data_IF_580743735841
#
_entry.id   IF_580743735841
#
_cell.length_a   1.000
_cell.length_b   1.000
_cell.length_c   1.000
_cell.angle_alpha   90.00
_cell.angle_beta   90.00
_cell.angle_gamma   90.00
#
_symmetry.space_group_name_H-M   'P 1'
#
loop_
_entity.id
_entity.type
_entity.pdbx_description
1 polymer ?
#
# COMPACT_ATOMS: atom_id res chain seq x y z
N UNK A 1 -0.57 41.81 3.64
CA UNK A 1 0.91 41.19 3.04
C UNK A 1 1.43 42.59 2.60
N UNK A 2 3.04 42.65 2.73
CA UNK A 2 3.62 43.71 2.23
C UNK A 2 4.20 43.24 1.05
N UNK A 3 4.44 44.04 -0.08
CA UNK A 3 5.26 43.58 -0.93
C UNK A 3 6.52 42.73 -0.22
N UNK A 4 7.50 42.58 0.31
CA UNK A 4 8.48 41.75 0.82
C UNK A 4 8.07 40.78 1.36
N UNK A 5 6.94 40.68 2.17
CA UNK A 5 6.37 39.34 2.32
C UNK A 5 5.86 38.37 1.19
N UNK A 6 5.21 38.87 -0.19
CA UNK A 6 5.09 38.35 -1.24
C UNK A 6 6.55 38.06 -1.77
N UNK A 7 7.34 38.56 -2.08
CA UNK A 7 8.67 38.22 -2.59
C UNK A 7 9.16 37.09 -1.74
N UNK A 8 8.80 36.88 -0.74
CA UNK A 8 9.80 36.05 0.69
C UNK A 8 8.53 34.57 0.62
N UNK A 9 7.44 34.58 0.08
CA UNK A 9 6.72 33.35 -0.34
C UNK A 9 6.96 32.72 -1.84
N UNK A 10 6.82 33.51 -2.66
CA UNK A 10 7.96 33.05 -4.17
C UNK A 10 8.99 32.66 -3.88
N UNK A 11 9.94 32.51 -3.09
CA UNK A 11 11.01 32.29 -2.14
C UNK A 11 10.86 31.00 -2.14
N UNK A 12 10.42 30.81 -0.85
CA UNK A 12 9.79 29.86 -0.10
C UNK A 12 8.93 28.47 -0.83
N UNK A 13 8.22 29.15 -1.75
CA UNK A 13 7.67 28.44 -3.16
C UNK A 13 8.48 27.32 -4.00
N UNK A 14 9.73 27.82 -3.60
CA UNK A 14 11.04 27.01 -4.81
C UNK A 14 12.00 25.95 -3.56
N UNK A 15 11.35 26.14 -2.55
CA UNK A 15 12.77 25.06 -1.20
C UNK A 15 12.20 23.73 -2.23
N UNK A 16 13.40 23.15 -1.73
CA UNK A 16 13.20 21.34 -1.57
C UNK A 16 12.29 20.53 -0.36
N UNK A 17 10.64 20.51 0.35
CA UNK A 17 10.56 20.28 0.97
C UNK A 17 9.08 19.57 1.56
N UNK A 18 8.74 19.01 2.28
CA UNK A 18 7.60 18.54 2.31
C UNK A 18 6.42 19.76 2.06
N UNK A 19 6.80 20.94 2.58
CA UNK A 19 5.95 21.51 1.99
C UNK A 19 5.72 22.21 0.46
N UNK A 20 6.52 21.99 -0.08
CA UNK A 20 6.86 22.05 -2.04
C UNK A 20 6.34 21.24 -2.73
N UNK A 21 6.28 20.09 -1.91
CA UNK A 21 6.07 19.10 -3.24
C UNK A 21 4.90 18.79 -3.11
N UNK A 22 3.83 19.23 -3.29
CA UNK A 22 2.64 18.91 -3.59
C UNK A 22 2.01 18.14 -2.64
N UNK A 23 2.22 17.99 -1.69
CA UNK A 23 1.33 16.79 -0.99
C UNK A 23 0.23 17.80 -0.60
N UNK A 24 -1.32 17.78 -0.26
CA UNK A 24 -2.08 18.03 0.41
C UNK A 24 -2.39 17.02 1.58
N UNK A 25 -3.02 17.76 2.64
CA UNK A 25 -3.90 16.38 3.72
C UNK A 25 -4.79 15.48 3.26
N UNK A 26 -6.29 15.83 2.63
CA UNK A 26 -6.80 15.72 1.52
C UNK A 26 -6.38 14.42 0.92
N UNK A 27 -5.02 14.22 0.49
CA UNK A 27 -4.56 12.98 -0.92
C UNK A 27 -3.97 11.89 -0.03
N UNK A 28 -3.92 11.58 1.79
CA UNK A 28 -3.10 11.38 2.61
C UNK A 28 -4.30 10.16 3.42
N UNK A 29 -4.36 9.52 3.37
CA UNK A 29 -5.61 8.08 3.54
C UNK A 29 -5.26 7.74 4.95
N UNK A 30 -3.71 7.91 5.38
CA UNK A 30 -3.58 7.00 6.63
C UNK A 30 -3.23 8.28 7.93
N UNK A 31 -3.37 9.26 7.63
CA UNK A 31 -2.78 10.79 8.24
C UNK A 31 -2.82 10.08 9.84
N UNK A 32 -3.95 9.60 10.53
CA UNK A 32 -4.08 9.68 11.08
C UNK A 32 -3.27 8.94 12.23
N UNK A 33 -2.73 7.57 11.41
CA UNK A 33 -1.89 6.50 12.21
C UNK A 33 -0.23 6.34 11.83
N UNK A 34 0.29 7.17 10.69
CA UNK A 34 1.20 7.83 10.14
C UNK A 34 2.13 8.21 11.70
N UNK A 35 1.71 8.87 12.17
CA UNK A 35 2.84 9.59 13.28
C UNK A 35 3.14 8.73 14.26
N UNK A 36 2.46 8.32 14.75
CA UNK A 36 2.48 6.88 16.00
C UNK A 36 3.51 5.69 15.24
N UNK A 37 3.32 5.02 13.99
CA UNK A 37 4.51 4.32 13.26
C UNK A 37 5.85 4.95 12.81
N UNK A 38 5.78 6.44 12.11
CA UNK A 38 7.25 6.89 12.10
C UNK A 38 7.77 7.23 13.55
N UNK A 39 7.21 7.13 14.83
CA UNK A 39 7.73 7.40 16.11
C UNK A 39 8.39 6.45 16.46
N UNK A 40 7.46 5.41 16.23
CA UNK A 40 7.64 4.41 16.92
C UNK A 40 9.40 3.68 16.14
N UNK A 41 9.61 3.87 14.41
CA UNK A 41 10.29 3.99 14.02
C UNK A 41 11.69 4.75 14.49
N UNK A 42 11.75 6.44 15.41
CA UNK A 42 12.43 6.55 15.56
C UNK A 42 13.03 6.24 16.72
N UNK A 43 12.20 5.53 17.64
CA UNK A 43 12.58 5.22 18.83
C UNK A 43 13.21 3.39 19.00
N UNK A 44 12.87 2.52 17.36
CA UNK A 44 13.41 1.11 17.65
C UNK A 44 14.18 0.77 16.32
N UNK A 45 14.15 2.00 15.28
CA UNK A 45 14.63 1.54 14.02
C UNK A 45 16.28 2.02 13.63
N UNK A 46 16.63 2.05 12.48
CA UNK A 46 18.10 2.36 12.34
C UNK A 46 18.12 3.38 12.28
N UNK A 47 19.33 4.49 13.01
CA UNK A 47 19.70 5.71 13.16
C UNK A 47 19.64 6.32 11.97
N UNK A 48 20.10 5.74 10.80
CA UNK A 48 20.44 6.22 9.60
C UNK A 48 18.90 7.11 8.65
N UNK A 49 17.94 6.73 9.81
CA UNK A 49 16.65 7.39 9.00
C UNK A 49 15.68 7.75 10.01
N UNK A 50 16.40 8.14 11.10
CA UNK A 50 15.64 9.53 12.03
C UNK A 50 15.51 10.96 11.47
N UNK A 51 15.86 11.30 11.09
CA UNK A 51 16.32 12.57 10.40
C UNK A 51 14.78 12.63 8.90
N UNK A 52 15.27 11.35 8.55
CA UNK A 52 13.84 11.89 7.57
C UNK A 52 12.80 12.00 8.47
N UNK A 53 12.64 10.68 9.08
CA UNK A 53 11.03 10.37 9.88
C UNK A 53 10.88 11.64 10.46
N UNK A 54 11.53 12.14 11.15
CA UNK A 54 11.83 13.56 12.43
C UNK A 54 10.81 14.59 11.30
N UNK A 55 11.94 14.84 10.33
CA UNK A 55 11.21 15.33 9.31
C UNK A 55 9.77 15.93 9.04
N UNK A 56 9.61 14.56 8.34
CA UNK A 56 8.15 14.03 8.17
C UNK A 56 7.10 14.05 9.36
N UNK A 57 7.58 13.84 10.62
CA UNK A 57 6.53 14.35 11.58
C UNK A 57 6.35 15.42 11.81
N UNK A 58 7.55 16.63 11.49
CA UNK A 58 7.19 17.90 11.62
C UNK A 58 6.09 18.49 10.51
N UNK A 59 6.24 17.91 9.07
CA UNK A 59 5.57 17.97 8.12
C UNK A 59 3.88 17.90 8.61
N UNK A 60 4.04 16.70 9.12
CA UNK A 60 2.67 16.28 9.41
C UNK A 60 1.71 16.51 10.79
N UNK A 61 3.05 16.90 12.00
CA UNK A 61 2.03 17.61 12.36
C UNK A 61 1.81 19.32 12.14
N UNK A 62 2.64 19.83 11.38
CA UNK A 62 2.13 21.53 11.21
C UNK A 62 0.59 21.57 9.92
N UNK A 63 0.74 20.18 9.05
CA UNK A 63 -0.94 19.88 8.27
C UNK A 63 -1.87 19.81 9.65
N UNK A 64 -1.37 19.57 10.89
CA UNK A 64 -2.75 19.25 11.93
C UNK A 64 -2.86 20.95 12.71
N UNK A 65 -1.69 21.84 11.99
CA UNK A 65 -1.92 23.47 12.62
C UNK A 65 -1.04 23.07 13.84
N UNK A 66 -0.32 21.80 14.22
CA UNK A 66 0.60 22.08 15.59
C UNK A 66 1.82 22.54 15.11
N UNK A 67 2.10 23.82 14.53
CA UNK A 67 3.56 24.19 13.78
C UNK A 67 4.62 24.44 15.40
N UNK A 68 4.35 24.79 16.21
CA UNK A 68 5.39 24.51 17.33
C UNK A 68 6.24 23.25 17.61
N UNK A 69 5.24 22.36 17.80
CA UNK A 69 5.79 20.60 18.02
C UNK A 69 5.68 20.21 16.69
N UNK A 70 6.17 21.15 15.40
CA UNK A 70 6.65 20.63 14.23
C UNK A 70 8.27 21.13 14.22
N UNK A 71 8.36 22.29 14.97
CA UNK A 71 9.79 23.06 15.01
C UNK A 71 10.67 22.02 16.25
N UNK A 72 9.77 21.66 16.73
CA UNK A 72 10.62 20.52 17.96
C UNK A 72 11.11 19.27 16.93
N UNK A 73 10.65 18.93 16.22
CA UNK A 73 10.63 17.51 15.68
C UNK A 73 11.77 18.12 14.71
N UNK A 74 11.84 18.96 13.92
CA UNK A 74 12.78 19.86 13.48
C UNK A 74 14.49 19.43 13.88
N UNK A 75 13.92 20.32 15.16
CA UNK A 75 15.33 20.69 16.08
C UNK A 75 16.07 19.11 16.51
N UNK A 76 14.72 17.95 16.50
CA UNK A 76 15.88 16.80 16.86
C UNK A 76 16.04 16.31 15.39
N UNK A 77 15.82 16.72 14.22
CA UNK A 77 16.16 16.34 12.81
C UNK A 77 17.66 16.51 13.00
N UNK A 78 17.65 17.99 13.14
CA UNK A 78 19.39 18.41 12.93
C UNK A 78 20.11 17.85 14.02
N UNK A 79 19.36 18.13 15.12
CA UNK A 79 20.57 17.24 16.27
C UNK A 79 21.02 15.66 15.79
N UNK A 80 19.92 15.17 15.49
CA UNK A 80 20.32 13.80 14.86
C UNK A 80 21.62 13.97 13.70
N UNK A 81 21.23 14.56 12.50
CA UNK A 81 22.34 15.24 11.56
C UNK A 81 23.61 15.62 11.92
N UNK A 82 23.65 16.25 13.28
CA UNK A 82 24.71 17.47 13.88
C UNK A 82 25.59 15.89 14.43
N UNK A 83 24.69 15.12 15.09
CA UNK A 83 25.26 14.13 16.31
C UNK A 83 26.18 12.86 14.78
N UNK A 84 25.34 12.40 14.12
CA UNK A 84 25.92 11.42 13.08
C UNK A 84 26.75 11.98 11.98
N UNK A 85 27.43 13.51 11.93
CA UNK A 85 27.88 14.08 11.45
C UNK A 85 28.00 14.00 9.76
N UNK A 86 26.63 14.08 9.57
CA UNK A 86 26.19 13.92 7.75
C UNK A 86 26.47 15.02 7.49
N UNK A 87 26.53 14.72 5.63
CA UNK A 87 26.86 15.63 5.01
C UNK A 87 26.04 17.16 5.03
N UNK A 88 26.41 17.90 4.67
CA UNK A 88 25.60 19.60 4.71
C UNK A 88 24.29 19.18 3.41
N UNK A 89 24.84 18.53 2.49
CA UNK A 89 23.58 18.62 1.64
C UNK A 89 22.43 17.44 2.47
N UNK A 90 22.78 16.84 3.40
CA UNK A 90 21.51 15.79 4.44
C UNK A 90 20.53 17.43 5.09
N UNK A 91 21.12 18.55 5.30
CA UNK A 91 20.45 19.15 6.07
C UNK A 91 19.70 20.32 5.38
N UNK A 92 19.45 19.90 4.09
CA UNK A 92 18.86 20.96 2.76
C UNK A 92 17.02 20.97 2.96
N UNK A 93 16.43 19.55 3.01
CA UNK A 93 14.99 19.14 3.16
C UNK A 93 14.46 19.63 4.95
N UNK A 94 16.09 19.59 5.90
CA UNK A 94 15.57 20.11 7.01
C UNK A 94 15.44 21.69 7.37
N UNK A 95 16.14 22.61 7.02
CA UNK A 95 16.28 23.94 6.56
C UNK A 95 15.72 24.40 5.57
N UNK A 96 14.86 24.21 4.72
CA UNK A 96 14.10 24.78 4.01
C UNK A 96 12.53 24.18 4.90
N UNK A 97 12.37 23.24 5.87
CA UNK A 97 11.18 23.01 6.36
C UNK A 97 10.83 23.86 7.11
N UNK A 98 12.08 24.46 8.48
CA UNK A 98 12.54 25.37 9.14
C UNK A 98 11.77 26.64 8.50
N UNK A 99 12.62 27.00 7.65
CA UNK A 99 12.10 28.19 6.93
C UNK A 99 10.53 28.47 6.38
N UNK A 100 9.95 27.20 6.15
CA UNK A 100 8.65 27.44 6.26
C UNK A 100 7.55 27.35 7.42
N UNK A 101 8.25 26.58 8.39
CA UNK A 101 7.18 26.18 9.44
C UNK A 101 7.64 28.13 9.89
N UNK A 102 8.83 28.61 10.31
CA UNK A 102 9.10 30.02 10.78
C UNK A 102 8.32 31.31 9.81
N UNK A 103 8.08 30.88 8.59
CA UNK A 103 7.52 31.54 8.01
C UNK A 103 5.86 31.95 8.29
N UNK A 104 5.12 30.34 8.65
CA UNK A 104 4.28 30.24 9.30
C UNK A 104 3.40 31.00 10.47
N UNK A 105 4.40 30.73 10.82
CA UNK A 105 4.31 31.25 12.27
C UNK A 105 4.71 33.18 12.73
N UNK A 106 5.19 33.66 11.26
CA UNK A 106 5.88 34.70 11.11
C UNK A 106 6.78 35.37 12.04
N UNK A 107 8.27 34.33 11.88
CA UNK A 107 9.20 34.58 12.61
C UNK A 107 10.30 34.66 11.36
N UNK A 108 9.77 36.09 10.93
CA UNK A 108 11.02 36.31 9.29
C UNK A 108 12.11 36.46 9.78
N UNK A 109 12.82 36.96 11.12
CA UNK A 109 14.29 36.68 11.61
C UNK A 109 14.80 35.05 11.50
N UNK A 110 13.95 33.52 11.99
CA UNK A 110 14.38 32.74 11.71
C UNK A 110 14.23 32.48 10.53
N UNK A 111 13.57 32.68 9.84
CA UNK A 111 13.04 32.49 8.34
C UNK A 111 14.01 32.59 7.43
N UNK A 112 14.67 33.98 7.16
CA UNK A 112 15.93 34.07 6.90
C UNK A 112 17.30 33.85 7.21
N UNK A 113 17.13 33.46 8.66
CA UNK A 113 18.41 32.83 9.07
C UNK A 113 18.78 31.37 8.42
N UNK A 114 17.35 30.42 8.41
CA UNK A 114 17.43 29.18 7.35
C UNK A 114 17.46 29.48 6.42
N UNK A 115 17.17 29.95 5.59
CA UNK A 115 17.87 30.65 3.79
C UNK A 115 18.67 31.11 3.56
N UNK A 116 19.41 31.53 4.48
CA UNK A 116 20.79 31.83 5.04
C UNK A 116 21.91 30.46 5.00
N UNK A 117 21.15 29.63 6.15
CA UNK A 117 22.01 28.08 5.83
C UNK A 117 21.99 27.56 4.39
N UNK A 118 20.40 27.85 3.97
CA UNK A 118 20.51 27.03 2.50
C UNK A 118 21.52 27.36 1.46
N UNK A 119 21.49 28.91 1.34
CA UNK A 119 22.27 29.44 0.39
C UNK A 119 23.75 28.93 0.42
N UNK A 120 24.16 29.09 1.71
CA UNK A 120 25.21 28.88 2.11
C UNK A 120 26.12 27.32 1.14
N UNK A 121 25.12 25.75 1.69
CA UNK A 121 25.15 24.96 1.09
C UNK A 121 24.76 24.77 -0.05
N UNK A 122 24.62 25.43 -1.03
CA UNK A 122 24.17 25.82 -2.42
C UNK A 122 25.30 26.57 -2.80
N UNK A 123 25.79 27.08 -2.45
CA UNK A 123 26.67 28.16 -2.84
C UNK A 123 28.19 27.18 -3.20
N UNK A 124 28.35 25.87 -2.62
CA UNK A 124 29.13 25.13 -2.61
C UNK A 124 29.06 24.11 -3.63
N UNK A 125 27.84 23.98 -4.28
CA UNK A 125 27.29 23.09 -5.31
C UNK A 125 27.32 23.59 -6.65
N UNK A 126 27.85 23.03 -7.71
CA UNK A 126 28.04 23.51 -8.95
C UNK A 126 26.21 23.28 -9.53
N UNK A 127 25.82 24.12 -10.64
CA UNK A 127 24.08 24.07 -11.06
C UNK A 127 23.45 24.16 -10.25
N UNK A 128 23.57 24.70 -8.82
CA UNK A 128 22.50 25.33 -7.92
C UNK A 128 22.12 26.30 -8.16
N UNK A 129 20.89 26.74 -7.88
CA UNK A 129 19.97 27.87 -7.67
C UNK A 129 20.30 29.01 -6.34
N UNK A 130 19.79 29.51 -6.00
CA UNK A 130 20.21 30.49 -4.51
C UNK A 130 19.97 29.20 -3.68
N UNK A 131 18.84 28.47 -3.49
CA UNK A 131 18.76 28.28 -2.73
C UNK A 131 17.49 26.54 -2.95
N UNK A 132 18.12 25.98 -3.81
CA UNK A 132 17.69 25.00 -4.14
C UNK A 132 19.01 24.00 -5.05
N UNK A 133 19.29 22.59 -5.23
CA UNK A 133 20.70 22.27 -5.56
C UNK A 133 20.10 20.58 -5.93
N UNK A 134 20.45 20.33 -7.17
CA UNK A 134 19.88 19.02 -7.74
C UNK A 134 21.11 18.19 -6.09
N UNK A 135 20.23 17.22 -5.43
CA UNK A 135 20.88 16.39 -4.96
C UNK A 135 20.41 15.49 -4.68
N UNK A 136 21.14 14.00 -4.30
CA UNK A 136 20.96 12.68 -4.43
C UNK A 136 20.17 12.67 -2.71
N UNK A 137 20.58 13.70 -1.79
CA UNK A 137 20.02 13.51 -0.68
C UNK A 137 18.68 14.26 -0.74
N UNK A 138 18.11 15.23 -1.28
CA UNK A 138 17.00 15.44 -1.59
C UNK A 138 15.81 14.76 -1.91
N UNK A 139 16.30 13.81 -2.88
CA UNK A 139 15.51 12.78 -3.94
C UNK A 139 15.77 11.72 -3.04
N UNK A 140 15.96 11.41 -2.35
CA UNK A 140 16.21 10.41 -1.16
C UNK A 140 14.93 10.72 0.05
N UNK A 141 15.29 12.10 0.10
CA UNK A 141 14.31 12.23 1.58
C UNK A 141 12.72 12.29 0.90
N UNK A 142 12.68 12.62 -0.21
CA UNK A 142 11.61 12.72 -1.33
C UNK A 142 10.58 11.31 -1.60
N UNK A 143 11.66 10.43 -1.43
CA UNK A 143 11.46 9.05 -1.75
C UNK A 143 10.66 8.57 -0.74
N UNK A 144 11.44 8.56 0.65
CA UNK A 144 10.91 8.08 1.77
C UNK A 144 9.74 8.67 2.24
N UNK A 145 9.62 10.24 2.21
CA UNK A 145 8.24 10.84 2.39
C UNK A 145 6.98 10.79 1.99
N UNK A 146 7.11 10.15 0.36
CA UNK A 146 6.09 9.27 -0.43
C UNK A 146 6.21 7.87 -0.16
N UNK A 147 7.19 7.40 0.24
CA UNK A 147 6.78 6.24 0.31
C UNK A 147 5.43 5.87 1.69
N UNK A 148 6.19 7.05 2.66
CA UNK A 148 5.33 6.64 3.93
C UNK A 148 3.80 7.44 3.85
N UNK A 149 3.94 8.70 3.05
CA UNK A 149 2.48 8.74 2.86
C UNK A 149 1.35 8.04 2.22
N UNK A 150 1.91 7.15 1.59
CA UNK A 150 0.99 5.96 1.20
C UNK A 150 0.94 5.28 -0.60
N UNK A 151 0.08 5.04 -0.91
CA UNK A 151 -0.06 4.33 -2.26
C UNK A 151 -0.90 5.22 -3.47
N UNK A 152 -0.88 6.52 -3.10
CA UNK A 152 -0.86 7.32 -4.43
C UNK A 152 0.10 8.37 -4.17
N UNK A 153 1.16 8.10 -3.65
CA UNK A 153 2.51 8.61 -3.74
C UNK A 153 3.83 7.40 -4.49
N UNK A 154 2.84 6.19 -4.36
CA UNK A 154 4.46 5.21 -4.87
C UNK A 154 4.96 5.53 -6.18
N UNK A 155 4.60 6.22 -6.74
CA UNK A 155 5.00 6.08 -8.03
C UNK A 155 5.79 7.58 -7.92
N UNK A 156 5.68 8.50 -7.27
CA UNK A 156 6.71 9.83 -6.58
C UNK A 156 7.62 9.39 -6.34
N UNK A 157 7.28 7.91 -5.40
CA UNK A 157 8.03 7.72 -5.03
C UNK A 157 9.38 6.85 -5.84
N UNK A 158 8.72 5.91 -6.55
CA UNK A 158 10.01 5.03 -7.32
C UNK A 158 10.38 5.88 -8.37
N UNK A 159 10.20 7.41 -8.73
CA UNK A 159 10.99 8.26 -9.36
C UNK A 159 12.34 9.14 -8.53
N UNK A 160 11.29 9.25 -7.27
CA UNK A 160 12.61 9.95 -6.58
C UNK A 160 13.87 9.08 -5.99
N UNK A 161 13.39 7.63 -5.77
CA UNK A 161 14.52 6.51 -5.48
C UNK A 161 15.20 6.61 -6.66
N UNK A 162 14.45 6.47 -7.63
CA UNK A 162 15.41 5.76 -8.94
C UNK A 162 16.65 7.07 -9.30
N UNK A 163 16.13 8.51 -9.31
CA UNK A 163 17.32 9.59 -8.80
C UNK A 163 18.34 9.64 -8.15
N UNK A 164 17.91 9.11 -6.90
CA UNK A 164 18.62 9.17 -5.83
C UNK A 164 19.85 8.12 -6.08
N UNK A 165 19.47 6.97 -6.01
CA UNK A 165 20.72 5.64 -6.84
C UNK A 165 21.04 5.89 -8.01
N UNK A 166 20.65 6.71 -9.26
CA UNK A 166 21.56 7.22 -10.06
C UNK A 166 22.82 8.24 -9.53
N UNK A 167 22.31 9.07 -8.68
CA UNK A 167 23.80 9.80 -7.96
C UNK A 167 24.24 9.28 -6.90
N UNK A 168 23.75 8.12 -6.30
CA UNK A 168 24.48 7.39 -5.06
C UNK A 168 24.09 6.03 -5.34
N UNK A 169 25.08 5.42 -6.03
CA UNK A 169 24.42 3.80 -6.37
C UNK A 169 24.76 2.62 -5.59
N UNK A 170 25.56 2.83 -4.49
CA UNK A 170 25.87 2.41 -3.38
C UNK A 170 25.10 2.70 -1.89
N UNK A 171 24.21 3.63 -2.39
CA UNK A 171 23.53 4.22 -0.84
C UNK A 171 22.33 3.15 -0.77
N UNK A 172 22.76 2.69 0.77
CA UNK A 172 22.03 1.53 1.60
C UNK A 172 20.54 1.72 1.58
N UNK A 173 19.87 3.22 2.04
CA UNK A 173 18.96 3.67 2.22
C UNK A 173 18.34 3.98 0.79
N UNK A 174 18.49 4.00 -0.22
CA UNK A 174 18.54 4.45 -1.10
C UNK A 174 17.50 3.20 -2.19
N UNK A 175 18.82 2.30 -2.21
CA UNK A 175 18.34 1.32 -2.93
C UNK A 175 17.21 0.19 -2.04
N UNK A 176 17.37 0.31 -0.42
CA UNK A 176 16.21 0.12 0.36
C UNK A 176 14.92 0.46 0.09
N UNK A 177 14.79 1.73 0.31
CA UNK A 177 13.49 2.53 -0.12
C UNK A 177 13.12 2.17 -1.85
N UNK A 178 13.92 1.98 -2.82
CA UNK A 178 13.95 1.55 -4.22
C UNK A 178 12.89 0.41 -4.52
N UNK A 179 13.50 -0.66 -3.80
CA UNK A 179 13.40 -1.70 -4.02
C UNK A 179 11.91 -2.30 -2.66
N UNK A 180 11.36 -1.14 -1.75
CA UNK A 180 10.19 -1.76 -1.48
C UNK A 180 9.40 -0.78 -1.64
N UNK A 181 9.68 0.19 -2.82
CA UNK A 181 8.34 1.05 -3.68
C UNK A 181 8.11 0.29 -4.70
N UNK A 182 9.40 -0.48 -5.27
CA UNK A 182 8.75 -2.03 -6.47
C UNK A 182 8.07 -2.39 -6.23
N UNK A 183 8.41 -3.15 -5.10
CA UNK A 183 7.79 -4.35 -4.61
C UNK A 183 6.10 -3.86 -4.03
N UNK A 184 6.25 -2.74 -3.93
CA UNK A 184 4.72 -2.63 -3.53
C UNK A 184 3.83 -1.98 -5.10
N UNK A 185 4.41 -1.32 -5.89
CA UNK A 185 3.91 -1.06 -6.91
C UNK A 185 3.48 -2.34 -7.71
N UNK A 186 4.46 -3.45 -7.92
CA UNK A 186 4.28 -4.33 -8.81
C UNK A 186 3.45 -5.16 -7.59
N UNK A 187 3.02 -4.99 -6.27
CA UNK A 187 1.48 -5.63 -5.87
C UNK A 187 0.59 -4.86 -6.02
N UNK A 188 0.08 -3.34 -6.12
CA UNK A 188 -0.71 -2.94 -6.93
C UNK A 188 -0.96 -3.22 -8.39
N UNK A 189 -0.28 -3.21 -9.27
CA UNK A 189 -0.42 -3.71 -11.23
C UNK A 189 -0.16 -4.74 -10.99
N UNK A 190 -0.98 -5.51 -11.20
CA UNK A 190 -1.02 -6.74 -11.19
C UNK A 190 -0.39 -7.54 -12.47
N UNK A 191 1.02 -7.32 -13.17
CA UNK A 191 1.28 -7.74 -14.68
C UNK A 191 1.46 -8.71 -14.61
N UNK A 192 0.84 -9.95 -14.96
CA UNK A 192 1.17 -11.37 -15.41
C UNK A 192 2.01 -11.57 -16.44
N UNK A 193 2.36 -10.73 -16.84
CA UNK A 193 3.61 -10.97 -18.58
C UNK A 193 5.12 -10.29 -17.58
N UNK A 194 5.28 -9.93 -16.60
CA UNK A 194 6.63 -9.89 -15.92
C UNK A 194 6.83 -11.10 -15.37
N UNK A 195 7.59 -12.19 -15.91
CA UNK A 195 8.70 -13.31 -15.14
C UNK A 195 9.14 -12.71 -14.06
N UNK A 196 8.12 -13.26 -12.71
CA UNK A 196 8.10 -12.62 -11.21
C UNK A 196 9.43 -12.52 -10.32
N UNK A 197 10.76 -13.43 -11.12
CA UNK A 197 12.23 -13.62 -10.99
C UNK A 197 12.85 -12.61 -11.05
N UNK A 198 12.53 -11.71 -12.85
CA UNK A 198 13.04 -10.77 -13.52
C UNK A 198 12.48 -9.43 -13.19
N UNK A 199 11.74 -8.99 -12.14
CA UNK A 199 10.92 -7.68 -12.22
C UNK A 199 11.96 -7.03 -11.53
N UNK A 200 11.73 -5.60 -11.78
CA UNK A 200 12.42 -4.89 -11.57
C UNK A 200 12.55 -4.90 -9.84
N UNK A 201 11.58 -5.33 -9.17
CA UNK A 201 11.63 -5.34 -7.63
C UNK A 201 12.27 -6.35 -7.32
N UNK A 202 12.21 -7.06 -7.91
CA UNK A 202 13.31 -8.16 -8.00
C UNK A 202 15.03 -8.25 -7.95
N UNK A 203 15.32 -7.43 -8.88
CA UNK A 203 16.44 -6.84 -9.23
C UNK A 203 17.20 -6.30 -8.15
N UNK A 204 16.16 -5.32 -7.87
CA UNK A 204 16.47 -4.14 -6.92
C UNK A 204 16.42 -4.82 -5.51
N UNK A 205 15.62 -5.46 -5.08
CA UNK A 205 15.41 -6.19 -3.76
C UNK A 205 17.13 -6.80 -3.51
N UNK A 206 17.87 -7.65 -4.63
CA UNK A 206 18.98 -8.28 -4.67
C UNK A 206 20.10 -7.48 -4.29
N UNK A 207 19.66 -6.18 -5.39
CA UNK A 207 21.55 -5.48 -5.27
C UNK A 207 21.19 -4.55 -3.54
N UNK A 208 19.70 -4.23 -3.11
CA UNK A 208 19.40 -3.81 -1.54
C UNK A 208 19.99 -4.87 -0.58
N UNK A 209 20.19 -6.28 -1.02
CA UNK A 209 20.40 -7.38 -0.28
C UNK A 209 22.23 -7.59 -0.81
N UNK A 210 22.55 -7.22 -1.41
CA UNK A 210 24.30 -7.28 -1.61
C UNK A 210 25.06 -6.25 -1.00
N UNK A 211 24.22 -4.71 -0.54
CA UNK A 211 24.69 -3.89 0.11
C UNK A 211 24.47 -4.03 1.79
N UNK A 212 23.69 -4.49 2.01
CA UNK A 212 22.85 -5.23 3.44
C UNK A 212 22.21 -6.38 3.46
N UNK A 213 23.05 -6.98 3.70
CA UNK A 213 22.85 -8.99 3.90
C UNK A 213 22.39 -9.14 4.87
N UNK A 214 22.00 -8.91 6.18
CA UNK A 214 21.51 -8.72 7.19
C UNK A 214 19.90 -8.06 7.17
N UNK A 215 19.38 -7.36 6.13
CA UNK A 215 18.24 -6.98 6.42
C UNK A 215 17.02 -7.72 6.15
N UNK A 216 16.37 -8.69 7.27
CA UNK A 216 15.58 -9.44 7.06
C UNK A 216 14.38 -9.29 6.65
N UNK A 217 13.90 -8.06 6.47
CA UNK A 217 12.70 -7.33 5.85
C UNK A 217 12.81 -7.71 4.22
N UNK A 218 14.13 -7.11 3.78
CA UNK A 218 13.90 -6.90 2.58
C UNK A 218 13.98 -8.64 1.72
N UNK A 219 15.20 -9.86 2.45
CA UNK A 219 15.05 -11.26 2.26
C UNK A 219 13.90 -11.58 2.19
N UNK A 220 12.80 -11.04 2.85
CA UNK A 220 11.14 -11.83 3.07
C UNK A 220 10.63 -11.15 2.02
N UNK A 221 10.78 -9.71 1.61
CA UNK A 221 10.19 -9.65 0.36
C UNK A 221 10.20 -10.11 -0.91
N UNK A 222 11.78 -10.76 -0.82
CA UNK A 222 12.05 -11.44 -2.01
C UNK A 222 11.74 -12.44 -2.27
N UNK A 223 11.59 -13.00 -1.16
CA UNK A 223 10.99 -14.73 -0.97
C UNK A 223 9.33 -14.02 -1.21
N UNK A 224 8.74 -13.19 -0.84
CA UNK A 224 7.37 -13.30 -1.49
C UNK A 224 7.22 -13.04 -3.02
N UNK A 225 7.96 -12.50 -4.20
CA UNK A 225 8.77 -12.34 -5.51
C UNK A 225 8.92 -13.47 -6.04
N UNK A 226 9.89 -14.60 -5.16
CA UNK A 226 10.25 -16.27 -5.80
C UNK A 226 9.88 -16.95 -5.73
N UNK A 227 8.62 -16.78 -4.84
CA UNK A 227 7.53 -17.98 -4.14
C UNK A 227 7.61 -18.66 -4.75
N UNK A 228 7.06 -18.74 -6.32
CA UNK A 228 5.84 -19.26 -7.29
C UNK A 228 7.33 -20.14 -8.24
N UNK A 229 8.11 -18.92 -8.71
CA UNK A 229 9.71 -19.36 -9.47
C UNK A 229 10.82 -19.45 -8.97
N UNK A 230 10.77 -20.03 -7.67
CA UNK A 230 12.43 -20.28 -7.33
C UNK A 230 12.08 -20.05 -5.75
N UNK A 231 11.51 -21.62 -5.51
CA UNK A 231 10.97 -22.58 -4.23
C UNK A 231 12.31 -22.45 -3.10
N UNK A 232 13.34 -23.00 -3.72
CA UNK A 232 14.15 -23.20 -2.43
C UNK A 232 14.68 -22.14 -1.95
N UNK A 233 15.15 -21.25 -3.07
CA UNK A 233 15.63 -19.79 -2.59
C UNK A 233 14.70 -19.18 -1.56
N UNK A 234 13.58 -19.16 -1.77
CA UNK A 234 12.72 -18.05 -1.77
C UNK A 234 12.48 -18.76 0.10
N UNK A 235 12.77 -20.54 0.07
CA UNK A 235 12.49 -20.48 1.79
C UNK A 235 13.61 -20.32 2.98
N UNK A 236 14.77 -20.52 2.30
CA UNK A 236 16.12 -20.39 2.44
C UNK A 236 16.10 -18.70 3.34
N UNK A 237 15.72 -18.02 2.33
CA UNK A 237 15.02 -16.21 2.44
C UNK A 237 14.20 -16.18 3.94
N UNK A 238 13.06 -16.98 3.95
CA UNK A 238 12.17 -16.84 5.01
C UNK A 238 12.86 -17.12 6.33
N UNK A 239 13.46 -18.36 6.31
CA UNK A 239 14.29 -18.93 7.69
C UNK A 239 15.11 -18.02 7.62
N UNK A 240 16.33 -17.61 6.84
CA UNK A 240 16.90 -16.83 7.28
C UNK A 240 16.84 -15.15 7.67
N UNK A 241 15.41 -14.79 7.42
CA UNK A 241 15.38 -13.76 7.97
C UNK A 241 14.10 -14.10 9.31
N UNK A 242 13.59 -15.15 9.58
CA UNK A 242 13.31 -15.87 10.86
C UNK A 242 14.80 -16.30 12.06
N UNK A 243 15.52 -16.28 11.58
CA UNK A 243 17.08 -16.35 12.05
C UNK A 243 17.19 -14.59 12.81
N UNK A 244 17.68 -14.20 11.71
CA UNK A 244 18.08 -13.18 12.33
C UNK A 244 16.76 -12.06 13.25
N UNK A 245 15.33 -12.30 12.92
CA UNK A 245 14.44 -11.25 13.07
C UNK A 245 13.19 -11.76 13.51
N UNK A 246 13.55 -13.11 14.52
CA UNK A 246 12.19 -13.93 14.69
C UNK A 246 10.70 -13.37 15.12
N UNK A 247 10.89 -12.07 16.31
CA UNK A 247 10.02 -11.76 16.59
C UNK A 247 9.62 -10.38 16.33
N UNK A 248 10.22 -9.54 15.07
CA UNK A 248 10.21 -8.19 14.57
C UNK A 248 8.54 -8.09 13.82
N UNK A 249 7.96 -7.89 14.44
CA UNK A 249 6.38 -7.69 13.88
C UNK A 249 6.50 -7.22 12.38
N UNK A 250 7.29 -6.56 11.66
CA UNK A 250 7.30 -6.39 10.54
C UNK A 250 7.76 -7.66 9.36
N UNK A 251 9.00 -8.26 10.22
CA UNK A 251 8.98 -9.74 9.26
C UNK A 251 8.04 -10.75 9.58
N UNK A 252 7.68 -10.96 10.49
CA UNK A 252 6.52 -11.72 11.49
C UNK A 252 5.25 -11.78 10.20
N UNK A 253 5.02 -10.40 10.09
CA UNK A 253 3.86 -10.53 9.16
C UNK A 253 4.10 -10.70 7.64
N UNK A 254 4.82 -10.49 7.27
CA UNK A 254 5.48 -11.02 5.17
C UNK A 254 5.79 -12.40 5.42
N UNK A 255 6.39 -13.07 6.56
CA UNK A 255 6.62 -14.50 6.91
C UNK A 255 5.27 -14.93 6.97
N UNK A 256 4.24 -14.55 7.83
CA UNK A 256 3.00 -15.56 8.07
C UNK A 256 2.16 -14.95 6.22
N UNK A 257 2.59 -13.97 5.60
CA UNK A 257 2.07 -13.79 4.37
C UNK A 257 2.71 -14.87 3.65
N UNK A 258 3.54 -15.36 3.44
CA UNK A 258 4.73 -16.16 3.03
C UNK A 258 4.21 -18.07 3.66
N UNK A 259 4.03 -18.14 4.43
CA UNK A 259 3.58 -19.23 4.73
C UNK A 259 2.36 -20.11 4.81
N UNK A 260 1.33 -18.67 4.59
CA UNK A 260 0.14 -18.86 4.21
C UNK A 260 -0.24 -19.05 2.95
N UNK A 261 0.77 -18.51 1.93
CA UNK A 261 0.35 -18.49 0.34
C UNK A 261 1.05 -20.09 0.01
N UNK A 262 2.06 -20.27 1.09
CA UNK A 262 2.95 -21.95 0.27
C UNK A 262 1.46 -22.98 1.20
N UNK A 263 0.74 -22.63 1.67
CA UNK A 263 -0.23 -23.71 2.54
C UNK A 263 -0.33 -24.10 3.68
N UNK A 264 1.17 -23.85 4.78
CA UNK A 264 1.43 -23.33 5.89
C UNK A 264 0.71 -22.62 6.83
N UNK A 265 -0.62 -23.07 6.92
CA UNK A 265 -1.47 -22.05 7.33
C UNK A 265 -1.36 -21.98 9.09
N UNK A 266 -1.35 -23.44 9.66
CA UNK A 266 -0.94 -23.67 11.14
C UNK A 266 -0.14 -23.35 11.59
N UNK A 267 1.55 -23.16 10.76
CA UNK A 267 2.78 -22.37 10.52
C UNK A 267 2.71 -20.54 11.03
N UNK A 268 1.74 -20.14 9.87
CA UNK A 268 1.46 -18.97 9.80
C UNK A 268 0.51 -18.72 11.05
N UNK A 269 -0.33 -19.07 11.54
CA UNK A 269 -1.06 -19.06 12.56
C UNK A 269 -0.39 -19.12 13.96
N UNK A 270 0.79 -19.73 14.40
CA UNK A 270 1.90 -20.08 15.48
C UNK A 270 2.17 -18.48 15.50
N UNK A 271 3.08 -18.29 14.30
CA UNK A 271 3.75 -16.96 14.32
C UNK A 271 2.70 -15.59 14.51
N UNK A 272 1.62 -15.54 13.96
CA UNK A 272 0.88 -14.63 14.16
C UNK A 272 0.09 -14.33 15.42
N UNK A 273 0.14 -15.61 16.16
CA UNK A 273 -0.18 -15.92 17.59
C UNK A 273 0.81 -15.27 18.55
N UNK A 274 2.22 -15.25 18.31
CA UNK A 274 3.26 -14.69 19.10
C UNK A 274 3.25 -13.52 18.75
N UNK A 275 3.10 -12.58 17.58
CA UNK A 275 3.03 -11.03 17.22
C UNK A 275 1.57 -10.46 17.64
N UNK A 276 0.74 -10.73 17.80
CA UNK A 276 -0.38 -10.84 18.22
C UNK A 276 -0.53 -10.41 20.34
N UNK A 277 0.30 -11.44 20.85
CA UNK A 277 0.97 -11.21 21.97
C UNK A 277 1.45 -10.03 22.04
N UNK A 278 2.63 -9.54 21.29
CA UNK A 278 3.69 -8.41 21.68
C UNK A 278 2.49 -7.45 20.86
N UNK A 279 2.07 -7.30 20.39
CA UNK A 279 1.14 -6.40 19.88
C UNK A 279 -0.23 -6.39 19.04
N UNK A 280 -1.20 -6.29 20.73
CA UNK A 280 -2.37 -7.09 20.25
C UNK A 280 -3.45 -5.62 19.70
N UNK A 281 -3.14 -4.46 19.19
CA UNK A 281 -3.96 -3.63 18.90
C UNK A 281 -2.97 -3.79 16.98
N UNK A 282 -2.83 -4.35 16.56
CA UNK A 282 -2.49 -4.29 15.28
C UNK A 282 -3.05 -5.13 14.07
N UNK A 283 -4.18 -3.88 13.85
CA UNK A 283 -4.92 -4.34 12.56
C UNK A 283 -4.93 -5.47 11.53
N UNK A 284 -3.43 -5.39 11.09
CA UNK A 284 -2.62 -5.68 9.79
C UNK A 284 -2.39 -6.98 10.59
N UNK A 285 -1.63 -7.68 11.78
CA UNK A 285 -2.00 -8.73 12.17
C UNK A 285 -3.42 -9.36 12.20
N UNK A 286 -4.37 -9.01 12.80
CA UNK A 286 -5.65 -9.08 13.11
C UNK A 286 -6.35 -9.38 11.93
N UNK A 287 -6.38 -8.94 10.49
CA UNK A 287 -5.97 -9.30 8.84
C UNK A 287 -5.75 -10.33 8.73
N UNK A 288 -4.58 -10.82 9.01
CA UNK A 288 -3.80 -11.69 8.57
C UNK A 288 -4.28 -12.92 9.16
N UNK A 289 -4.57 -13.15 10.79
CA UNK A 289 -4.72 -14.62 10.97
C UNK A 289 -5.89 -14.42 10.66
N UNK A 290 -7.04 -13.11 10.34
CA UNK A 290 -8.40 -14.00 9.59
C UNK A 290 -8.85 -14.40 8.10
N UNK A 291 -7.13 -13.88 7.55
CA UNK A 291 -6.91 -14.23 6.32
C UNK A 291 -6.52 -15.92 6.37
N UNK A 292 -5.94 -16.32 7.36
CA UNK A 292 -5.70 -17.90 7.96
C UNK A 292 -6.92 -18.73 7.92
N UNK A 293 -7.66 -18.11 9.02
CA UNK A 293 -9.27 -18.64 8.93
C UNK A 293 -9.82 -19.01 7.86
N UNK A 294 -10.11 -17.78 7.16
CA UNK A 294 -10.58 -17.89 6.14
C UNK A 294 -9.90 -18.92 5.16
N UNK A 295 -8.96 -18.93 4.70
CA UNK A 295 -8.65 -20.27 4.05
C UNK A 295 -9.03 -21.50 4.88
N UNK A 296 -8.28 -22.03 5.59
CA UNK A 296 -8.95 -22.99 6.41
C UNK A 296 -10.27 -23.54 6.17
N UNK A 297 -11.26 -22.60 6.24
CA UNK A 297 -12.77 -22.53 5.78
C UNK A 297 -13.07 -22.75 4.42
N UNK A 298 -12.33 -22.16 3.40
CA UNK A 298 -12.06 -22.66 2.09
C UNK A 298 -12.28 -23.99 1.90
N UNK A 299 -10.54 -24.91 2.76
CA UNK A 299 -10.35 -25.86 2.39
C UNK A 299 -11.78 -27.05 2.98
N UNK A 300 -12.14 -26.60 3.49
CA UNK A 300 -13.26 -27.40 4.41
C UNK A 300 -14.54 -27.02 3.28
N UNK A 301 -14.62 -26.28 2.65
CA UNK A 301 -15.93 -25.77 1.89
C UNK A 301 -15.35 -26.71 0.21
N UNK A 302 -14.04 -26.85 -0.27
CA UNK A 302 -13.54 -27.83 -0.73
C UNK A 302 -13.38 -29.79 -0.28
N UNK A 303 -13.39 -29.98 0.92
CA UNK A 303 -13.32 -31.01 1.27
C UNK A 303 -14.94 -31.78 0.85
N UNK A 304 -15.14 -32.33 -0.25
CA UNK A 304 -16.64 -32.73 -0.68
C UNK A 304 -16.68 -34.42 -1.01
N UNK A 305 -15.53 -34.76 -0.62
CA UNK A 305 -15.56 -36.45 -0.69
C UNK A 305 -16.29 -37.16 0.60
N UNK A 306 -16.88 -37.79 0.34
CA UNK A 306 -17.88 -38.49 1.49
C UNK A 306 -17.37 -38.67 2.88
N UNK A 307 -16.09 -39.38 2.95
CA UNK A 307 -15.20 -39.03 4.47
C UNK A 307 -14.98 -38.37 4.76
N UNK A 308 -14.58 -37.18 3.68
CA UNK A 308 -14.17 -35.71 4.31
C UNK A 308 -14.66 -34.94 4.74
N UNK A 309 -16.76 -34.76 4.53
CA UNK A 309 -17.34 -33.78 4.96
C UNK A 309 -17.26 -33.16 5.89
N UNK A 310 -17.06 -31.84 5.76
CA UNK A 310 -16.98 -30.97 7.40
C UNK A 310 -18.56 -30.68 7.07
N UNK A 311 -18.71 -30.79 8.89
CA UNK A 311 -20.29 -30.62 8.82
C UNK A 311 -20.51 -28.62 8.99
N UNK A 312 -21.76 -28.51 8.60
CA UNK A 312 -22.18 -26.97 8.40
C UNK A 312 -21.61 -25.98 9.61
N UNK A 313 -21.91 -26.74 10.84
CA UNK A 313 -21.70 -26.30 12.06
C UNK A 313 -20.17 -25.48 12.23
N UNK A 314 -19.63 -26.64 12.27
CA UNK A 314 -18.02 -26.49 12.30
C UNK A 314 -17.23 -25.12 11.12
N UNK A 315 -18.36 -25.23 10.06
CA UNK A 315 -17.95 -24.08 8.81
C UNK A 315 -18.49 -23.03 9.68
N UNK A 316 -19.62 -22.95 10.03
CA UNK A 316 -20.29 -21.61 10.96
C UNK A 316 -19.30 -21.34 11.78
N UNK A 317 -18.35 -22.02 12.58
CA UNK A 317 -17.89 -21.67 14.00
C UNK A 317 -16.59 -20.98 13.15
N UNK A 318 -15.79 -22.04 11.74
CA UNK A 318 -14.28 -21.06 11.44
C UNK A 318 -14.59 -19.76 10.48
N UNK A 319 -16.27 -20.20 10.25
CA UNK A 319 -16.49 -18.11 9.65
C UNK A 319 -16.67 -17.07 10.62
N UNK A 320 -17.17 -17.81 11.89
CA UNK A 320 -17.08 -17.09 13.29
C UNK A 320 -15.40 -16.18 13.67
N UNK A 321 -14.52 -17.29 13.66
CA UNK A 321 -13.02 -16.93 13.93
C UNK A 321 -12.95 -15.56 12.60
N UNK A 322 -13.29 -15.98 11.61
CA UNK A 322 -12.81 -14.99 10.28
C UNK A 322 -13.61 -13.75 10.91
N UNK A 323 -14.84 -13.58 11.29
CA UNK A 323 -15.35 -12.59 11.93
C UNK A 323 -14.68 -12.04 13.00
N UNK A 324 -14.35 -12.67 14.09
CA UNK A 324 -13.82 -12.17 15.07
C UNK A 324 -12.79 -11.10 14.87
N UNK A 325 -11.45 -11.86 14.35
CA UNK A 325 -10.54 -11.01 14.20
C UNK A 325 -10.64 -10.26 12.62
N UNK A 326 -11.40 -10.31 11.67
CA UNK A 326 -11.53 -9.03 10.64
C UNK A 326 -12.05 -7.65 11.53
N UNK A 327 -13.54 -8.28 12.07
CA UNK A 327 -14.11 -7.07 12.93
C UNK A 327 -13.03 -6.64 13.82
N UNK A 328 -11.88 -7.22 14.82
CA UNK A 328 -10.95 -6.14 15.24
C UNK A 328 -10.12 -5.26 14.31
N UNK A 329 -9.92 -5.94 13.32
CA UNK A 329 -8.59 -5.24 12.35
C UNK A 329 -9.39 -4.05 11.80
N UNK A 330 -10.90 -3.90 11.35
CA UNK A 330 -11.49 -2.67 10.95
C UNK A 330 -11.72 -1.85 12.52
N UNK A 331 -12.42 -2.26 13.26
CA UNK A 331 -12.01 -1.65 14.71
C UNK A 331 -10.96 -0.86 15.00
N UNK A 332 -9.26 -1.29 14.77
CA UNK A 332 -8.76 -0.82 14.70
C UNK A 332 -8.38 0.29 13.50
N UNK A 333 -8.80 -0.14 12.35
CA UNK A 333 -8.35 0.88 11.48
C UNK A 333 -9.50 0.33 10.48
N UNK A 334 -10.58 1.38 10.97
CA UNK A 334 -11.74 1.51 9.76
C UNK A 334 -11.85 1.87 8.60
N UNK A 335 -10.45 2.87 8.47
CA UNK A 335 -9.91 3.01 6.95
C UNK A 335 -9.58 1.66 6.14
N UNK A 336 -9.73 0.75 6.27
CA UNK A 336 -8.78 -0.82 5.74
C UNK A 336 -9.90 -0.95 5.16
N UNK A 337 -10.18 -0.87 3.59
CA UNK A 337 -11.24 -1.21 2.87
C UNK A 337 -11.08 -2.55 3.00
N UNK A 338 -9.80 -3.76 2.37
CA UNK A 338 -9.81 -4.75 2.18
C UNK A 338 -10.21 -5.62 3.58
N UNK A 339 -9.89 -5.24 4.93
CA UNK A 339 -10.39 -5.66 5.92
C UNK A 339 -11.88 -5.84 6.12
N UNK A 340 -12.57 -4.38 5.69
CA UNK A 340 -13.85 -4.57 5.48
C UNK A 340 -14.65 -5.42 4.60
N UNK A 341 -13.76 -5.55 3.60
CA UNK A 341 -14.42 -6.64 2.42
C UNK A 341 -14.65 -7.80 2.76
N UNK A 342 -13.48 -8.37 3.39
CA UNK A 342 -13.03 -9.52 4.12
C UNK A 342 -13.83 -9.81 5.22
N UNK A 343 -14.67 -8.93 6.26
CA UNK A 343 -15.38 -9.34 6.90
C UNK A 343 -16.68 -9.18 6.41
N UNK A 344 -16.99 -8.46 5.61
CA UNK A 344 -18.38 -8.68 4.85
C UNK A 344 -18.60 -9.76 3.98
N UNK A 345 -17.49 -10.75 3.55
CA UNK A 345 -17.14 -11.36 3.00
C UNK A 345 -17.30 -12.82 4.34
N UNK A 346 -16.77 -12.43 5.47
CA UNK A 346 -17.20 -13.29 5.91
C UNK A 346 -18.92 -13.52 6.95
N UNK A 347 -18.96 -12.50 7.42
CA UNK A 347 -20.67 -12.08 7.29
C UNK A 347 -21.61 -13.03 6.16
N UNK A 348 -21.31 -12.93 5.23
CA UNK A 348 -21.79 -13.62 3.87
C UNK A 348 -21.73 -15.28 4.30
N UNK A 349 -20.58 -15.65 4.85
CA UNK A 349 -20.05 -17.24 4.84
C UNK A 349 -21.13 -17.62 6.63
N UNK A 350 -21.07 -16.67 6.80
CA UNK A 350 -22.02 -17.33 8.23
C UNK A 350 -23.28 -16.64 8.70
N UNK A 351 -23.90 -16.52 6.81
CA UNK A 351 -25.13 -16.04 6.85
C UNK A 351 -25.96 -15.24 7.64
N UNK A 352 -24.83 -13.79 8.21
CA UNK A 352 -25.29 -12.56 8.29
C UNK A 352 -25.35 -11.78 7.61
N UNK A 353 -26.32 -11.91 6.56
CA UNK A 353 -26.44 -11.61 5.22
C UNK A 353 -26.77 -9.82 5.62
N UNK A 354 -27.65 -9.21 6.33
CA UNK A 354 -27.66 -7.85 6.48
C UNK A 354 -26.71 -7.23 7.17
N UNK A 355 -25.87 -7.92 7.92
CA UNK A 355 -24.52 -6.57 7.78
C UNK A 355 -23.38 -6.92 7.25
N UNK A 356 -23.21 -7.83 6.44
CA UNK A 356 -22.11 -8.08 4.94
C UNK A 356 -22.72 -7.02 4.17
N UNK A 357 -24.03 -6.66 3.71
CA UNK A 357 -25.01 -6.09 2.84
C UNK A 357 -24.77 -4.69 3.35
N UNK A 358 -24.84 -4.15 4.68
CA UNK A 358 -24.53 -2.88 5.28
C UNK A 358 -23.08 -2.54 5.02
N UNK A 359 -22.16 -3.55 5.41
CA UNK A 359 -20.62 -2.84 4.81
C UNK A 359 -20.24 -2.78 3.52
N UNK A 360 -20.97 -3.42 2.61
CA UNK A 360 -20.78 -2.99 1.04
C UNK A 360 -21.51 -1.94 0.79
N UNK A 361 -22.42 -1.28 1.16
CA UNK A 361 -23.41 -0.05 0.63
C UNK A 361 -22.39 1.29 1.44
N UNK A 362 -22.32 0.89 2.59
CA UNK A 362 -20.82 2.17 3.43
C UNK A 362 -19.78 2.41 2.61
N UNK A 363 -19.38 1.13 2.17
CA UNK A 363 -18.11 1.23 1.52
C UNK A 363 -18.09 2.23 -0.44
N UNK A 364 -19.46 1.75 -0.94
CA UNK A 364 -19.95 2.58 -1.98
C UNK A 364 -20.33 3.64 -2.14
N UNK A 365 -20.71 4.05 -0.64
CA UNK A 365 -20.72 5.97 -0.39
C UNK A 365 -19.50 6.43 -0.26
N UNK A 366 -18.19 5.74 -0.32
CA UNK A 366 -17.13 6.55 0.15
C UNK A 366 -16.46 6.97 -1.10
N UNK A 367 -16.47 7.99 -1.53
CA UNK A 367 -16.07 8.99 -2.73
C UNK A 367 -14.82 8.81 -2.65
N UNK A 368 -13.87 8.72 -1.47
CA UNK A 368 -12.31 8.63 -1.37
C UNK A 368 -11.95 7.36 -2.05
N UNK A 369 -12.38 6.31 -2.52
CA UNK A 369 -11.93 5.17 -3.46
C UNK A 369 -11.27 5.55 -4.42
N UNK A 370 -10.79 5.18 -4.76
CA UNK A 370 -9.79 5.05 -5.94
C UNK A 370 -10.67 3.92 -6.83
N UNK A 371 -10.68 4.18 -8.22
CA UNK A 371 -11.56 3.48 -8.99
C UNK A 371 -11.03 1.87 -9.02
N UNK A 372 -9.70 1.20 -8.73
CA UNK A 372 -9.52 0.29 -8.76
C UNK A 372 -9.89 -0.59 -7.07
N UNK A 373 -10.52 0.35 -6.13
CA UNK A 373 -10.34 0.28 -4.90
C UNK A 373 -12.26 0.08 -4.83
N UNK A 374 -12.67 1.22 -5.83
CA UNK A 374 -14.02 1.17 -6.30
C UNK A 374 -14.55 -0.14 -7.20
N UNK A 375 -14.20 -0.83 -8.10
CA UNK A 375 -14.00 -1.66 -8.82
C UNK A 375 -14.15 -3.03 -7.87
N UNK A 376 -13.14 -3.38 -7.12
CA UNK A 376 -13.15 -4.33 -6.04
C UNK A 376 -14.13 -4.62 -5.05
N UNK A 377 -14.79 -3.14 -4.98
CA UNK A 377 -16.11 -3.51 -3.68
C UNK A 377 -17.26 -3.61 -4.42
N UNK A 378 -17.28 -3.25 -5.94
CA UNK A 378 -18.34 -3.70 -6.71
C UNK A 378 -18.13 -5.33 -7.16
N UNK A 379 -17.43 -5.93 -7.55
CA UNK A 379 -17.11 -7.02 -7.73
C UNK A 379 -17.58 -7.99 -6.22
N UNK A 380 -16.87 -7.51 -5.27
CA UNK A 380 -17.22 -8.21 -4.31
C UNK A 380 -18.57 -8.15 -3.64
N UNK A 381 -19.46 -7.54 -4.32
CA UNK A 381 -20.36 -7.06 -3.71
C UNK A 381 -21.31 -7.81 -4.00
N UNK A 382 -21.28 -7.50 -5.70
CA UNK A 382 -22.29 -8.83 -6.50
C UNK A 382 -21.59 -10.19 -6.23
N UNK A 383 -20.42 -10.33 -6.36
CA UNK A 383 -20.12 -11.87 -6.05
C UNK A 383 -20.88 -12.73 -4.67
N UNK A 384 -21.15 -11.38 -3.73
CA UNK A 384 -21.90 -11.60 -2.40
C UNK A 384 -23.62 -11.87 -2.69
N UNK A 385 -24.05 -10.98 -3.22
CA UNK A 385 -25.70 -10.61 -3.91
C UNK A 385 -25.95 -11.97 -4.80
N UNK A 386 -24.66 -12.33 -5.41
CA UNK A 386 -25.22 -13.96 -6.62
C UNK A 386 -24.96 -14.90 -5.65
N UNK A 387 -23.96 -15.14 -4.65
CA UNK A 387 -23.94 -16.47 -4.62
C UNK A 387 -24.40 -16.50 -3.14
N UNK A 388 -24.77 -15.76 -2.38
CA UNK A 388 -25.08 -15.46 -0.84
C UNK A 388 -26.34 -15.16 -0.32
N UNK A 389 -26.64 -13.77 -1.07
CA UNK A 389 -28.28 -13.50 -0.83
C UNK A 389 -29.31 -14.06 -2.10
N UNK A 390 -28.65 -14.60 -3.53
CA UNK A 390 -29.43 -14.76 -4.20
C UNK A 390 -30.25 -14.12 -5.24
N UNK A 391 -29.30 -12.57 -5.16
CA UNK A 391 -30.49 -11.66 -5.48
C UNK A 391 -29.64 -11.45 -6.95
N UNK A 392 -29.92 -11.92 -8.16
CA UNK A 392 -29.21 -11.66 -9.62
C UNK A 392 -29.43 -10.88 -10.20
N UNK A 393 -30.40 -9.78 -9.59
CA UNK A 393 -30.61 -8.89 -10.09
C UNK A 393 -29.74 -7.62 -10.05
N UNK A 394 -29.55 -7.92 -8.63
CA UNK A 394 -28.95 -6.24 -7.87
C UNK A 394 -27.03 -7.09 -8.36
N UNK A 395 -27.10 -7.86 -8.57
CA UNK A 395 -25.63 -8.46 -8.42
C UNK A 395 -25.06 -8.47 -10.21
N UNK A 396 -26.06 -8.15 -11.27
CA UNK A 396 -25.74 -7.93 -12.27
C UNK A 396 -25.38 -6.53 -12.41
N UNK A 397 -26.26 -5.72 -11.43
CA UNK A 397 -26.20 -4.24 -11.70
C UNK A 397 -24.51 -3.71 -11.23
N UNK A 398 -24.27 -4.45 -10.04
CA UNK A 398 -22.93 -4.26 -9.05
C UNK A 398 -21.64 -4.78 -10.17
N UNK A 399 -21.86 -6.10 -10.29
CA UNK A 399 -20.71 -6.21 -11.63
C UNK A 399 -20.65 -5.56 -13.33
N UNK A 400 -21.72 -5.29 -13.52
CA UNK A 400 -22.05 -4.48 -14.14
C UNK A 400 -20.80 -2.87 -14.22
N UNK A 401 -21.37 -2.27 -13.22
CA UNK A 401 -20.74 -1.54 -12.40
C UNK A 401 -18.60 -1.47 -12.40
N UNK A 402 -18.86 -2.59 -11.96
CA UNK A 402 -17.57 -3.16 -11.79
C UNK A 402 -16.59 -2.82 -12.98
N UNK A 403 -17.18 -4.08 -14.25
CA UNK A 403 -16.31 -4.08 -15.36
C UNK A 403 -16.33 -2.88 -16.18
N UNK A 404 -16.86 -1.54 -15.52
CA UNK A 404 -17.15 -0.57 -16.69
C UNK A 404 -15.90 0.37 -16.12
N UNK A 405 -15.31 0.30 -14.86
CA UNK A 405 -14.52 1.08 -13.84
C UNK A 405 -13.21 1.40 -14.58
N UNK A 406 -12.64 -0.15 -14.87
CA UNK A 406 -11.26 0.00 -15.42
C UNK A 406 -11.48 -1.51 -16.06
N UNK A 407 -10.83 -0.95 -17.48
CA UNK A 407 -10.55 -1.95 -18.18
C UNK A 407 -9.63 -2.87 -17.45
N UNK A 408 -9.16 -4.48 -17.76
CA UNK A 408 -8.25 -5.25 -17.32
C UNK A 408 -8.33 -5.49 -15.98
N UNK A 409 -7.40 -6.55 -15.54
CA UNK A 409 -7.04 -6.95 -13.79
C UNK A 409 -8.01 -8.14 -13.26
N UNK A 410 -7.53 -8.07 -12.38
CA UNK A 410 -8.48 -9.79 -11.41
C UNK A 410 -9.75 -9.07 -11.25
N UNK A 411 -9.69 -7.79 -10.47
CA UNK A 411 -11.32 -8.07 -10.36
C UNK A 411 -12.28 -7.48 -11.58
N UNK A 412 -11.75 -6.80 -12.49
CA UNK A 412 -12.87 -6.70 -14.00
C UNK A 412 -12.66 -8.15 -14.50
N UNK A 413 -11.72 -9.18 -14.29
CA UNK A 413 -12.33 -10.84 -15.01
C UNK A 413 -13.32 -11.40 -14.36
N UNK A 414 -12.71 -11.17 -12.87
CA UNK A 414 -13.79 -11.62 -11.98
C UNK A 414 -15.36 -11.32 -12.13
N UNK A 415 -15.43 -10.25 -12.48
CA UNK A 415 -16.91 -9.59 -12.96
C UNK A 415 -17.31 -10.02 -14.05
N UNK A 416 -16.42 -10.38 -15.34
CA UNK A 416 -16.70 -10.52 -16.94
C UNK A 416 -17.18 -12.00 -16.31
N UNK A 417 -16.69 -12.85 -15.49
CA UNK A 417 -16.39 -14.04 -15.22
C UNK A 417 -17.69 -14.35 -14.36
N UNK A 418 -18.27 -13.72 -13.37
CA UNK A 418 -19.48 -13.78 -13.02
C UNK A 418 -20.88 -13.20 -13.26
N UNK A 419 -20.61 -12.29 -14.23
CA UNK A 419 -21.92 -12.09 -15.41
C UNK A 419 -22.04 -12.80 -16.35
N UNK A 420 -21.34 -13.76 -17.20
CA UNK A 420 -21.40 -14.19 -17.77
C UNK A 420 -21.91 -15.83 -17.50
N UNK A 421 -21.62 -16.07 -16.06
CA UNK A 421 -22.53 -17.16 -15.18
C UNK A 421 -23.67 -16.77 -15.03
N UNK A 422 -24.78 -15.69 -14.44
CA UNK A 422 -25.78 -15.42 -14.62
C UNK A 422 -26.06 -15.34 -15.59
N UNK A 423 -25.82 -15.00 -17.11
CA UNK A 423 -26.43 -15.00 -18.20
C UNK A 423 -26.40 -16.73 -18.25
N UNK A 424 -25.42 -17.43 -18.17
CA UNK A 424 -25.57 -18.95 -18.86
C UNK A 424 -27.11 -19.75 -17.65
N UNK A 425 -26.67 -19.12 -16.52
CA UNK A 425 -27.67 -19.60 -15.60
C UNK A 425 -29.26 -19.56 -15.70
N UNK A 426 -29.23 -18.22 -16.50
CA UNK A 426 -30.38 -17.71 -16.83
C UNK A 426 -30.72 -18.25 -18.22
N UNK A 427 -30.63 -18.45 -19.03
CA UNK A 427 -30.69 -19.06 -20.15
C UNK A 427 -30.38 -20.96 -20.12
N UNK A 428 -29.86 -21.67 -19.03
CA UNK A 428 -30.01 -22.92 -19.23
C UNK A 428 -31.39 -23.16 -18.45
N UNK A 429 -32.14 -22.40 -17.57
CA UNK A 429 -33.49 -22.38 -16.92
C UNK A 429 -34.44 -21.44 -17.52
N UNK A 430 -34.45 -21.10 -18.75
CA UNK A 430 -35.42 -20.40 -19.42
C UNK A 430 -36.04 -19.37 -19.06
N UNK A 431 -35.50 -18.91 -17.79
CA UNK A 431 -35.38 -17.31 -17.49
C UNK A 431 -34.82 -16.18 -17.70
N UNK A 432 -35.78 -15.31 -18.12
CA UNK A 432 -34.78 -13.85 -18.06
C UNK A 432 -33.92 -13.95 -19.74
N UNK A 433 -34.34 -14.60 -20.42
CA UNK A 433 -33.45 -15.11 -21.67
C UNK A 433 -33.00 -13.64 -22.36
N UNK A 434 -34.03 -12.57 -22.77
CA UNK A 434 -33.44 -11.83 -23.16
C UNK A 434 -32.48 -10.76 -22.59
N UNK A 435 -32.90 -10.36 -20.69
CA UNK A 435 -31.55 -10.03 -20.45
C UNK A 435 -30.24 -10.58 -20.34
N UNK A 436 -30.42 -12.05 -19.92
CA UNK A 436 -28.83 -12.54 -20.32
C UNK A 436 -28.36 -12.54 -21.60
N UNK A 437 -29.02 -12.18 -22.64
CA UNK A 437 -28.36 -11.96 -23.81
C UNK A 437 -27.80 -10.21 -24.32
N UNK A 438 -28.63 -9.35 -23.16
CA UNK A 438 -28.48 -8.10 -22.72
C UNK A 438 -27.20 -8.33 -22.03
N UNK A 439 -26.63 -9.00 -21.19
CA UNK A 439 -25.64 -9.19 -20.45
C UNK A 439 -24.18 -9.24 -21.32
N UNK A 440 -24.53 -10.85 -22.12
CA UNK A 440 -23.79 -10.93 -23.51
C UNK A 440 -23.13 -10.03 -24.43
N UNK A 441 -24.12 -9.07 -24.62
CA UNK A 441 -23.69 -8.52 -25.87
C UNK A 441 -23.24 -6.64 -24.90
N UNK A 442 -23.78 -6.85 -23.65
CA UNK A 442 -22.98 -5.62 -22.85
C UNK A 442 -21.55 -6.19 -22.38
N UNK A 443 -21.14 -7.55 -22.46
CA UNK A 443 -19.89 -7.91 -22.12
C UNK A 443 -18.84 -7.48 -23.60
N UNK A 444 -19.43 -7.85 -24.61
CA UNK A 444 -19.03 -7.81 -26.27
C UNK A 444 -19.33 -6.15 -26.72
N UNK A 445 -19.31 -5.60 -25.77
CA UNK A 445 -19.48 -4.50 -26.53
C UNK A 445 -18.26 -3.67 -25.80
N UNK A 446 -18.20 -4.09 -24.22
CA UNK A 446 -16.93 -3.20 -24.03
C UNK A 446 -15.87 -3.97 -23.94
N UNK A 447 -15.49 -4.95 -24.66
CA UNK A 447 -14.48 -5.54 -24.73
C UNK A 447 -14.02 -5.56 -26.23
N UNK A 448 -15.38 -4.94 -27.11
CA UNK A 448 -14.70 -4.29 -28.43
C UNK A 448 -14.02 -2.50 -28.17
N UNK A 449 -14.64 -1.91 -27.46
CA UNK A 449 -13.86 -0.64 -27.15
C UNK A 449 -12.88 -0.64 -26.53
N UNK A 450 -12.50 -1.51 -25.91
CA UNK A 450 -11.37 -1.92 -25.33
C UNK A 450 -9.90 -2.34 -26.50
N UNK A 451 -10.77 -2.71 -27.07
CA UNK A 451 -9.58 -3.26 -28.75
C UNK A 451 -9.74 -2.09 -30.05
N UNK A 452 -10.12 -1.43 -29.54
CA UNK A 452 -9.76 -0.41 -30.45
C UNK A 452 -8.65 0.30 -29.62
N UNK A 453 -7.63 0.73 -30.41
CA UNK A 453 -6.19 1.90 -29.99
C UNK A 453 -7.19 3.12 -29.95
N UNK A 454 -7.60 3.33 -28.66
CA UNK A 454 -7.85 5.30 -28.25
C UNK A 454 -6.49 5.78 -28.75
N UNK A 455 -7.09 6.39 -29.60
CA UNK A 455 -6.06 7.52 -30.73
C UNK A 455 -5.68 8.65 -29.67
N UNK A 456 -6.31 8.61 -28.19
CA UNK A 456 -5.91 9.62 -27.61
C UNK A 456 -5.03 9.20 -25.80
N UNK A 457 -4.70 8.41 -25.57
CA UNK A 457 -3.61 7.93 -24.84
C UNK A 457 -2.33 7.61 -25.26
N UNK A 458 -1.61 9.23 -24.78
CA UNK A 458 -0.05 7.88 -24.81
C UNK A 458 -0.46 8.11 -22.84
N UNK A 459 0.57 7.66 -22.72
CA UNK A 459 0.97 6.91 -21.66
C UNK A 459 -0.32 5.86 -20.66
N UNK A 460 -0.60 4.33 -20.91
CA UNK A 460 -0.62 3.87 -20.01
C UNK A 460 -0.37 2.44 -20.71
N UNK A 461 0.50 1.74 -20.63
CA UNK A 461 1.04 0.21 -20.85
C UNK A 461 0.13 -0.76 -20.56
N UNK A 462 -1.12 -1.50 -21.51
CA UNK A 462 -1.78 -2.43 -21.28
C UNK A 462 -1.25 -3.52 -22.26
N UNK A 463 -1.34 -5.01 -21.73
CA UNK A 463 -1.79 -6.19 -22.43
C UNK A 463 -1.28 -7.61 -21.84
N UNK A 464 -3.05 -8.38 -21.80
CA UNK A 464 -3.02 -9.73 -21.29
C UNK A 464 -1.20 -10.89 -21.66
N UNK A 465 -1.72 -12.38 -21.08
CA UNK A 465 -3.15 -12.92 -20.55
C UNK A 465 -2.18 -13.70 -19.44
N UNK A 466 -3.37 -14.52 -19.19
CA UNK A 466 -3.86 -15.93 -18.45
C UNK A 466 -2.82 -16.54 -17.00
N UNK A 467 -3.74 -17.40 -16.40
CA UNK A 467 -3.80 -18.57 -15.57
C UNK A 467 -4.25 -18.27 -14.35
N UNK A 468 -4.72 -19.26 -13.82
CA UNK A 468 -5.66 -19.47 -12.20
C UNK A 468 -4.51 -19.57 -10.93
N UNK A 469 -5.20 -18.65 -9.71
CA UNK A 469 -4.94 -19.36 -8.65
C UNK A 469 -5.17 -18.18 -7.41
N UNK A 470 -6.49 -18.14 -6.80
CA UNK A 470 -7.10 -17.56 -5.30
C UNK A 470 -6.64 -16.15 -5.19
#
# INVERSE_FOLDING_TARGET
MSVADKDLEETLQKLECPFTWGVRKSDIKDIANIPAKLQQRVESGPRRCHATYLNLLAFLNDLDGNSEKALEFLQKAETVLEEDKEADTMFLVNYASFAWVHYRLGNLVDTKAYLGKLEEICKGIKGSSQYSCSSPAVEGEKGWTFLWLGATFYERAKLSFRKAVEGEPDSVSYNAGYAVVLYRLEGIAWDTSVVPAASEAVVQLRRALQLEADNAELMVLLALKLQNSCKGESLKLVEDALRLAPDVPKVTRYVAKYLRLEGSIDESLEILGRAVALSPNSSFLHHQIGLCHKHQLLQMFQAQNAANRVPAAQKRAKAAECIRHFRKAVEIKPSNLYARIDLAEAYGQNRRLAEAEEIFRELLKDESLSDLERQRCHTSYGTFLFYRKKDDIEAVAQLKSAYKLLAQGHNWEQAGRKLRKIAEKWISAGQRVREAYEILDFLSAEDRQERLPSEDVRTSGEFHPESDLF
#
